data_IF_406507531367
#
_entry.id   IF_406507531367
#
_cell.length_a   1.000
_cell.length_b   1.000
_cell.length_c   1.000
_cell.angle_alpha   90.00
_cell.angle_beta   90.00
_cell.angle_gamma   90.00
#
_symmetry.space_group_name_H-M   'P 1'
#
loop_
_entity.id
_entity.type
_entity.pdbx_description
1 polymer ?
#
# COMPACT_ATOMS: atom_id res chain seq x y z
N UNK A 1 5.13 -7.69 1.06
CA UNK A 1 4.04 -7.99 1.81
C UNK A 1 2.71 -7.77 1.03
N UNK A 2 3.04 -6.85 0.20
CA UNK A 2 1.45 -6.79 -0.47
C UNK A 2 0.06 -5.91 0.60
N UNK A 3 -0.81 -6.60 0.05
CA UNK A 3 -2.26 -6.29 1.72
C UNK A 3 -2.08 -6.84 2.18
N UNK A 4 -0.84 -7.92 2.60
CA UNK A 4 -0.99 -8.26 4.19
C UNK A 4 -1.81 -9.42 4.06
N UNK A 5 -2.36 -10.13 3.73
CA UNK A 5 -3.55 -11.29 3.64
C UNK A 5 -2.77 -12.72 4.17
N UNK A 6 -1.96 -13.29 4.31
CA UNK A 6 -0.63 -14.16 4.88
C UNK A 6 -1.22 -13.36 6.37
N UNK A 7 -0.35 -12.19 6.66
CA UNK A 7 -0.35 -12.03 8.17
C UNK A 7 -1.82 -11.75 8.80
N UNK A 8 -2.63 -11.21 8.08
CA UNK A 8 -3.98 -10.94 8.36
C UNK A 8 -4.64 -12.08 8.75
N UNK A 9 -4.20 -13.78 8.38
CA UNK A 9 -4.71 -14.71 8.29
C UNK A 9 -4.03 -15.45 9.33
N UNK A 10 -3.08 -15.54 10.01
CA UNK A 10 -1.95 -16.49 10.88
C UNK A 10 -1.95 -16.11 11.81
N UNK A 11 -1.59 -16.48 13.32
CA UNK A 11 -1.27 -16.18 14.91
C UNK A 11 0.05 -16.48 15.22
N UNK A 12 0.92 -15.83 14.62
CA UNK A 12 2.28 -15.45 15.54
C UNK A 12 2.64 -14.08 16.35
N UNK A 13 3.23 -14.79 17.42
CA UNK A 13 3.95 -14.05 18.48
C UNK A 13 4.60 -12.76 17.94
N UNK A 14 5.01 -12.53 17.26
CA UNK A 14 5.48 -11.77 16.16
C UNK A 14 5.66 -11.86 14.96
N UNK A 15 5.78 -10.60 14.09
CA UNK A 15 5.99 -10.15 12.74
C UNK A 15 6.74 -9.44 12.11
N UNK A 16 8.14 -10.02 10.85
CA UNK A 16 8.12 -8.73 10.48
C UNK A 16 7.83 -8.80 8.96
N UNK A 17 7.24 -7.34 8.74
CA UNK A 17 6.82 -6.90 7.79
C UNK A 17 7.41 -6.26 6.67
N UNK A 18 8.24 -6.99 5.47
CA UNK A 18 8.72 -5.81 4.80
C UNK A 18 8.14 -5.57 3.33
N UNK A 19 8.47 -4.34 2.69
CA UNK A 19 8.44 -4.14 1.60
C UNK A 19 8.74 -2.68 1.18
N UNK A 20 9.28 -2.96 -0.50
CA UNK A 20 9.85 -1.90 -0.86
C UNK A 20 9.33 -0.55 -1.16
N UNK A 21 8.05 -0.26 -0.64
CA UNK A 21 6.76 0.99 -1.33
C UNK A 21 7.24 1.22 0.30
N UNK A 22 7.88 2.19 0.51
CA UNK A 22 7.95 3.44 1.53
C UNK A 22 6.68 4.25 1.79
N UNK A 23 5.50 4.36 0.77
CA UNK A 23 4.66 5.05 1.31
C UNK A 23 3.74 3.84 2.29
N UNK A 24 3.82 2.81 1.47
CA UNK A 24 2.62 1.50 2.38
C UNK A 24 3.65 1.05 3.42
N UNK A 25 4.55 1.11 4.18
CA UNK A 25 5.14 1.21 5.28
C UNK A 25 4.83 2.24 6.04
N UNK A 26 5.26 3.52 5.34
CA UNK A 26 4.86 4.74 6.23
C UNK A 26 3.11 4.82 6.97
N UNK A 27 2.01 4.74 5.69
CA UNK A 27 0.81 4.19 6.05
C UNK A 27 0.53 3.35 7.18
N UNK A 28 0.99 1.88 7.26
CA UNK A 28 1.04 0.86 8.25
C UNK A 28 1.47 1.22 9.26
N UNK A 29 2.84 2.21 9.36
CA UNK A 29 3.14 2.23 10.70
C UNK A 29 2.33 3.43 11.56
N UNK A 30 1.74 4.40 10.63
CA UNK A 30 0.78 5.53 10.89
C UNK A 30 -0.71 4.42 11.72
N UNK A 31 -1.01 4.09 10.83
CA UNK A 31 -2.35 3.08 10.95
C UNK A 31 -2.48 2.29 12.18
N UNK A 32 -1.08 1.77 12.50
CA UNK A 32 -0.63 1.44 14.14
C UNK A 32 -0.85 2.50 15.27
N UNK A 33 -0.22 3.25 14.86
CA UNK A 33 0.73 4.11 16.02
C UNK A 33 -0.79 5.39 16.40
N UNK A 34 -1.47 5.41 15.35
CA UNK A 34 -2.49 6.93 15.24
C UNK A 34 -4.06 6.39 15.01
N UNK A 35 -4.42 4.97 15.19
CA UNK A 35 -5.53 4.46 14.52
C UNK A 35 -6.75 5.51 14.62
N UNK A 36 -6.96 5.90 15.39
CA UNK A 36 -8.32 6.54 15.86
C UNK A 36 -8.23 8.00 14.86
N UNK A 37 -7.04 8.63 15.01
CA UNK A 37 -7.04 10.10 14.26
C UNK A 37 -6.80 9.56 12.61
N UNK A 38 -6.22 8.62 12.40
CA UNK A 38 -6.23 8.51 10.59
C UNK A 38 -7.39 8.03 10.34
N UNK A 39 -8.42 7.16 11.14
CA UNK A 39 -9.99 7.13 10.93
C UNK A 39 -10.52 8.03 10.74
N UNK A 40 -11.04 8.84 11.18
CA UNK A 40 -11.13 10.08 11.85
C UNK A 40 -11.00 11.14 10.12
N UNK A 41 -9.48 11.17 10.13
CA UNK A 41 -9.49 12.51 9.19
C UNK A 41 -9.59 11.35 7.90
N UNK A 42 -9.71 10.20 7.98
CA UNK A 42 -9.19 9.53 6.37
C UNK A 42 -10.58 9.24 5.52
N UNK A 43 -11.37 9.33 6.88
CA UNK A 43 -13.31 9.43 6.35
C UNK A 43 -13.83 10.66 5.82
N UNK A 44 -13.04 11.46 5.94
CA UNK A 44 -13.35 12.64 5.05
C UNK A 44 -13.01 13.23 4.00
N UNK A 45 -12.06 12.00 3.17
CA UNK A 45 -11.90 11.80 1.87
C UNK A 45 -12.98 11.03 1.25
N UNK A 46 -13.39 9.99 1.96
CA UNK A 46 -14.56 9.29 1.29
C UNK A 46 -15.95 9.94 0.86
N UNK A 47 -16.31 10.84 0.94
CA UNK A 47 -17.72 11.46 0.62
C UNK A 47 -17.85 11.71 -0.74
N UNK A 48 -19.27 11.64 -1.10
CA UNK A 48 -19.54 12.19 -2.40
C UNK A 48 -19.00 13.84 -2.91
N UNK A 49 -18.49 14.70 -2.37
CA UNK A 49 -17.70 15.79 -2.67
C UNK A 49 -16.07 15.57 -3.34
N UNK A 50 -15.56 14.27 -2.74
CA UNK A 50 -14.15 13.70 -3.31
C UNK A 50 -14.50 12.47 -4.25
N UNK A 51 -15.94 12.62 -4.32
CA UNK A 51 -16.35 11.52 -5.43
C UNK A 51 -16.27 11.80 -7.13
N UNK A 52 -15.18 12.55 -7.43
CA UNK A 52 -14.99 13.50 -8.72
C UNK A 52 -14.12 13.62 -9.18
N UNK A 53 -13.77 13.79 -10.71
CA UNK A 53 -12.53 13.68 -11.38
C UNK A 53 -11.87 14.91 -10.97
N UNK A 54 -12.36 15.72 -10.64
CA UNK A 54 -11.66 16.75 -10.35
C UNK A 54 -10.78 17.40 -9.56
N UNK A 55 -11.50 17.15 -7.90
CA UNK A 55 -10.83 16.15 -6.71
C UNK A 55 -9.62 15.31 -7.10
N UNK A 56 -10.14 14.11 -7.57
CA UNK A 56 -9.10 13.01 -7.48
C UNK A 56 -7.75 13.39 -8.41
N UNK A 57 -7.79 14.42 -9.00
CA UNK A 57 -6.98 14.95 -9.57
C UNK A 57 -5.52 15.67 -9.00
N UNK A 58 -6.32 16.60 -8.41
CA UNK A 58 -5.91 17.73 -7.45
C UNK A 58 -5.50 16.74 -5.72
N UNK A 59 -6.15 15.61 -5.67
CA UNK A 59 -5.63 14.95 -4.42
C UNK A 59 -4.09 14.43 -4.65
N UNK A 60 -4.22 13.77 -5.92
CA UNK A 60 -2.89 13.11 -7.00
C UNK A 60 -1.82 13.95 -6.49
N UNK A 61 -2.47 15.38 -7.31
CA UNK A 61 -1.07 16.38 -7.38
C UNK A 61 -0.44 16.76 -6.14
N UNK A 62 -1.24 16.78 -4.89
CA UNK A 62 -0.88 17.05 -3.29
C UNK A 62 0.02 15.62 -3.07
N UNK A 63 -0.60 14.56 -3.30
CA UNK A 63 -0.30 13.26 -3.24
C UNK A 63 1.56 12.93 -3.25
N UNK A 64 1.69 13.70 -4.78
CA UNK A 64 3.03 13.33 -5.03
C UNK A 64 4.13 14.72 -4.85
N UNK A 65 3.59 16.11 -4.16
CA UNK A 65 4.34 16.87 -3.54
C UNK A 65 4.39 17.20 -2.31
N UNK A 66 3.32 16.14 -1.74
CA UNK A 66 3.33 17.10 -0.36
C UNK A 66 4.66 16.08 0.64
N UNK A 67 5.46 16.77 1.57
CA UNK A 67 6.42 16.23 2.63
C UNK A 67 5.73 15.79 3.61
N UNK A 68 4.38 15.85 3.93
CA UNK A 68 3.82 15.34 5.06
C UNK A 68 3.65 14.07 5.09
N UNK A 69 3.68 13.17 6.07
CA UNK A 69 3.61 11.55 5.50
C UNK A 69 2.65 11.82 5.99
N UNK A 70 2.18 12.07 7.18
CA UNK A 70 0.45 12.09 7.77
C UNK A 70 -0.55 12.02 6.41
N UNK A 71 -0.53 13.30 6.25
CA UNK A 71 -1.11 13.70 4.60
C UNK A 71 -1.63 12.77 3.73
N UNK A 72 -0.04 12.20 3.57
CA UNK A 72 0.68 11.37 1.97
C UNK A 72 -0.16 9.84 2.13
N UNK A 73 -0.31 9.52 3.78
CA UNK A 73 -0.49 8.15 3.98
C UNK A 73 -2.74 8.67 3.95
N UNK A 74 -3.08 9.68 4.13
CA UNK A 74 -4.94 9.72 3.78
C UNK A 74 -4.68 9.63 2.19
N UNK A 75 -3.66 10.25 1.46
CA UNK A 75 -4.30 10.72 0.38
C UNK A 75 -3.88 8.94 -0.40
N UNK A 76 -2.98 8.30 -0.08
CA UNK A 76 -2.65 7.33 -0.37
C UNK A 76 -3.90 6.34 -0.55
N UNK A 77 -4.38 5.98 1.08
CA UNK A 77 -5.55 5.27 1.04
C UNK A 77 -6.64 5.75 0.19
N UNK A 78 -6.79 7.22 0.35
CA UNK A 78 -8.03 7.49 -0.78
C UNK A 78 -7.41 7.25 -2.35
N UNK A 79 -6.64 7.32 -3.05
CA UNK A 79 -6.23 6.82 -4.37
C UNK A 79 -6.33 5.07 -4.48
N UNK A 80 -5.91 4.47 -3.65
CA UNK A 80 -5.56 2.70 -3.60
C UNK A 80 -7.55 2.47 -4.31
N UNK A 81 -8.53 2.54 -3.90
CA UNK A 81 -9.86 1.96 -4.46
C UNK A 81 -9.66 2.29 -5.86
N UNK A 82 -9.19 3.59 -6.23
CA UNK A 82 -9.13 4.04 -7.87
C UNK A 82 -8.00 2.91 -8.58
N UNK A 83 -7.19 2.89 -7.72
CA UNK A 83 -6.39 1.75 -8.63
C UNK A 83 -6.41 0.57 -8.94
N UNK A 84 -7.39 -0.34 -8.19
CA UNK A 84 -8.16 -1.16 -8.14
C UNK A 84 -8.06 -2.05 -9.92
N UNK A 85 -8.75 -1.09 -10.50
CA UNK A 85 -9.01 -1.23 -12.19
C UNK A 85 -7.47 -1.35 -12.75
N UNK A 86 -6.54 -1.20 -12.17
CA UNK A 86 -5.14 -1.63 -12.57
C UNK A 86 -4.13 -2.38 -11.65
N UNK A 87 -4.90 -3.96 -10.95
CA UNK A 87 -3.87 -4.51 -10.31
C UNK A 87 -2.58 -4.78 -10.19
N UNK A 88 -1.88 -3.55 -10.08
CA UNK A 88 -0.46 -3.78 -10.02
C UNK A 88 -0.17 -2.76 -8.69
N UNK A 89 0.15 -3.37 -7.31
CA UNK A 89 0.32 -2.66 -6.09
C UNK A 89 1.89 -2.91 -6.66
N UNK A 90 2.36 -1.91 -7.37
CA UNK A 90 4.39 -1.85 -8.01
C UNK A 90 4.58 -0.57 -8.60
N UNK A 91 5.80 0.36 -7.39
CA UNK A 91 6.26 1.33 -8.39
C UNK A 91 5.56 2.76 -7.82
N UNK A 92 6.64 3.30 -6.80
CA UNK A 92 5.73 4.76 -6.41
C UNK A 92 6.55 5.45 -7.58
N UNK A 93 5.68 6.82 -7.29
CA UNK A 93 5.90 7.57 -8.91
C UNK A 93 5.14 7.51 -9.63
N UNK A 94 5.92 6.35 -10.47
CA UNK A 94 5.15 6.08 -12.09
C UNK A 94 3.72 5.86 -11.74
N UNK A 95 3.39 5.04 -11.21
CA UNK A 95 1.84 4.57 -11.40
C UNK A 95 1.01 5.86 -10.99
N UNK A 96 1.18 6.53 -10.04
CA UNK A 96 0.90 7.96 -9.36
C UNK A 96 0.17 8.26 -10.78
N UNK A 97 1.09 8.61 -12.02
CA UNK A 97 0.78 9.51 -13.17
C UNK A 97 -0.70 8.78 -14.12
N UNK A 98 -0.61 7.62 -13.59
CA UNK A 98 -1.27 6.31 -14.70
C UNK A 98 -2.74 6.09 -14.15
N UNK A 99 -2.93 6.20 -12.81
CA UNK A 99 -4.31 6.28 -12.10
C UNK A 99 -5.19 7.25 -12.29
N UNK A 100 -6.79 6.26 -13.36
CA UNK A 100 -7.68 7.06 -13.65
C UNK A 100 -9.19 7.04 -12.87
N UNK A 101 -9.94 7.78 -12.41
CA UNK A 101 -11.19 7.80 -11.88
C UNK A 101 -11.73 6.74 -12.05
N UNK A 102 -11.61 5.61 -10.74
CA UNK A 102 -12.88 4.65 -11.00
C UNK A 102 -13.78 4.92 -11.39
N UNK A 103 -15.21 4.58 -11.93
CA UNK A 103 -16.52 4.79 -12.29
C UNK A 103 -17.21 4.11 -10.60
N UNK A 104 -17.07 4.59 -9.69
CA UNK A 104 -18.19 4.23 -8.36
C UNK A 104 -18.88 5.07 -8.04
N UNK A 105 -19.90 4.59 -7.65
CA UNK A 105 -20.96 5.52 -7.19
C UNK A 105 -21.11 6.05 -5.75
N UNK A 106 -20.02 5.23 -4.91
CA UNK A 106 -19.59 5.79 -3.88
C UNK A 106 -18.40 5.22 -3.54
N UNK A 107 -17.24 5.64 -3.22
CA UNK A 107 -16.27 4.63 -2.57
C UNK A 107 -16.65 4.13 -1.25
N UNK A 108 -15.92 2.65 -1.09
CA UNK A 108 -16.16 2.14 0.06
C UNK A 108 -14.84 2.55 0.90
N UNK A 109 -15.19 3.09 2.08
CA UNK A 109 -14.31 3.41 3.48
C UNK A 109 -14.16 2.39 4.29
N UNK A 110 -12.85 1.52 4.38
CA UNK A 110 -12.64 0.52 5.19
C UNK A 110 -12.26 0.84 6.76
N UNK A 111 -13.07 1.46 7.42
CA UNK A 111 -13.13 1.39 8.59
C UNK A 111 -12.92 0.34 9.63
N UNK A 112 -13.82 -0.91 9.20
CA UNK A 112 -13.80 -1.89 10.31
C UNK A 112 -12.48 -2.67 10.24
N UNK A 113 -11.61 -2.62 9.30
CA UNK A 113 -10.25 -3.65 8.33
C UNK A 113 -9.17 -2.41 8.79
N UNK A 114 -9.41 -0.97 9.06
CA UNK A 114 -8.56 -0.06 9.28
C UNK A 114 -8.21 -0.57 11.51
N UNK A 115 -9.42 -0.68 12.15
CA UNK A 115 -9.14 -0.88 13.08
C UNK A 115 -8.69 -2.30 13.74
N UNK A 116 -9.21 -3.58 12.90
CA UNK A 116 -8.55 -4.79 12.75
C UNK A 116 -7.14 -4.75 12.56
N UNK A 117 -6.01 -4.18 11.36
CA UNK A 117 -5.15 -4.39 11.20
C UNK A 117 -4.43 -3.22 11.92
N UNK A 118 -5.03 -2.47 12.99
CA UNK A 118 -4.15 -1.87 13.81
C UNK A 118 -4.20 -2.50 15.28
N UNK A 119 -4.88 -3.40 15.57
CA UNK A 119 -5.10 -4.19 16.29
C UNK A 119 -4.41 -5.82 16.40
N UNK A 120 -4.32 -6.15 14.85
CA UNK A 120 -3.26 -7.35 14.71
C UNK A 120 -1.60 -6.43 14.47
N UNK A 121 -1.47 -5.34 13.96
CA UNK A 121 -0.48 -4.78 14.15
C UNK A 121 0.79 -4.31 15.30
N UNK A 122 0.02 -4.78 16.35
CA UNK A 122 0.62 -4.68 17.77
C UNK A 122 1.82 -5.36 17.54
N UNK A 123 2.11 -6.44 17.28
CA UNK A 123 2.73 -7.61 17.25
C UNK A 123 3.87 -7.38 16.08
N UNK A 124 3.57 -6.54 15.03
CA UNK A 124 3.97 -6.33 13.81
C UNK A 124 5.32 -5.35 13.88
N UNK A 125 6.31 -5.82 13.17
CA UNK A 125 7.08 -4.11 12.90
C UNK A 125 7.51 -4.34 11.74
N UNK A 126 6.74 -3.17 10.60
CA UNK A 126 6.94 -3.14 9.54
C UNK A 126 8.28 -2.04 8.95
N UNK A 127 9.06 -2.85 7.92
CA UNK A 127 10.30 -2.55 7.38
C UNK A 127 10.49 -2.16 5.94
N UNK A 128 10.69 -1.02 5.80
CA UNK A 128 10.96 -0.40 4.45
C UNK A 128 12.51 -0.74 3.79
N UNK A 129 12.24 -2.24 3.13
CA UNK A 129 13.69 -2.89 2.82
C UNK A 129 13.36 -3.57 1.79
N UNK A 130 14.31 -4.27 0.84
CA UNK A 130 14.61 -4.89 0.15
C UNK A 130 14.53 -6.28 0.35
N UNK A 131 14.40 -7.39 -0.18
CA UNK A 131 13.70 -8.63 0.52
C UNK A 131 15.10 -9.49 0.80
N UNK A 132 16.17 -9.37 0.15
CA UNK A 132 17.31 -9.65 0.61
C UNK A 132 17.66 -9.39 1.70
N UNK A 133 17.37 -8.38 2.27
CA UNK A 133 18.06 -7.79 3.50
C UNK A 133 17.42 -7.95 4.88
N UNK A 134 16.06 -8.02 4.51
CA UNK A 134 14.95 -8.67 5.95
C UNK A 134 15.11 -10.09 5.50
N UNK A 135 15.86 -11.15 5.14
CA UNK A 135 15.62 -12.29 4.79
C UNK A 135 16.90 -12.46 5.35
N UNK A 136 18.49 -12.20 5.63
CA UNK A 136 19.08 -12.36 5.89
C UNK A 136 19.09 -12.20 7.86
N UNK A 137 17.90 -11.41 8.15
CA UNK A 137 17.87 -11.04 9.46
C UNK A 137 16.77 -11.97 10.39
N UNK A 138 15.83 -13.09 9.62
CA UNK A 138 15.71 -13.94 9.91
C UNK A 138 16.35 -15.17 10.87
N UNK A 139 16.03 -15.18 12.26
CA UNK A 139 16.59 -16.54 13.19
C UNK A 139 16.40 -17.66 13.36
N UNK A 140 16.73 -18.63 13.54
CA UNK A 140 16.34 -19.89 13.87
C UNK A 140 15.37 -20.07 14.61
N UNK A 141 14.57 -20.70 14.16
CA UNK A 141 12.83 -20.63 14.43
C UNK A 141 11.77 -19.79 13.38
N UNK A 142 12.42 -19.40 12.78
CA UNK A 142 11.27 -18.05 11.87
C UNK A 142 11.22 -18.74 10.26
N UNK A 143 9.63 -18.38 10.66
CA UNK A 143 9.21 -19.22 9.22
C UNK A 143 8.92 -17.90 8.64
N UNK A 144 9.45 -17.97 7.19
CA UNK A 144 9.64 -17.10 6.14
C UNK A 144 8.76 -17.08 4.95
N UNK A 145 7.74 -15.79 4.30
CA UNK A 145 6.54 -16.22 3.27
C UNK A 145 7.28 -15.14 2.03
N UNK A 146 7.41 -16.00 1.15
CA UNK A 146 8.09 -15.17 -0.11
C UNK A 146 6.48 -14.56 -0.78
N UNK A 147 6.15 -13.80 -1.51
CA UNK A 147 5.05 -13.89 -2.60
C UNK A 147 6.02 -13.21 -3.61
N UNK A 148 6.90 -13.55 -4.25
CA UNK A 148 7.45 -12.18 -5.43
C UNK A 148 6.40 -12.07 -6.66
N UNK A 149 6.43 -11.17 -7.46
CA UNK A 149 6.27 -10.82 -8.55
C UNK A 149 5.89 -12.12 -9.11
N UNK A 150 4.92 -12.54 -10.02
CA UNK A 150 4.77 -13.81 -10.28
C UNK A 150 5.73 -13.26 -12.45
N UNK A 151 6.04 -14.56 -11.95
CA UNK A 151 7.21 -14.95 -13.70
C UNK A 151 6.43 -15.11 -14.31
N UNK A 152 7.00 -14.33 -15.85
CA UNK A 152 6.04 -14.82 -17.16
C UNK A 152 5.86 -15.66 -17.62
N UNK A 153 4.72 -15.91 -17.76
CA UNK A 153 4.39 -17.48 -18.07
C UNK A 153 4.77 -17.73 -19.72
N UNK A 154 5.11 -16.99 -20.48
CA UNK A 154 5.86 -16.80 -21.64
C UNK A 154 6.86 -15.18 -22.09
N UNK A 155 7.55 -15.90 -23.33
CA UNK A 155 8.29 -14.51 -23.28
C UNK A 155 7.41 -13.49 -23.71
N UNK A 156 6.36 -13.74 -24.61
CA UNK A 156 5.42 -12.86 -24.89
C UNK A 156 4.45 -12.10 -24.03
N UNK A 157 4.52 -13.12 -22.36
CA UNK A 157 3.73 -12.69 -21.36
C UNK A 157 4.25 -11.75 -20.63
N UNK A 158 5.14 -10.96 -20.93
CA UNK A 158 6.01 -9.63 -19.90
C UNK A 158 5.41 -8.31 -20.32
N UNK A 159 4.41 -8.53 -18.73
CA UNK A 159 4.23 -7.68 -18.10
C UNK A 159 4.75 -6.36 -17.39
N UNK A 160 6.50 -7.19 -17.74
CA UNK A 160 7.29 -5.80 -17.65
C UNK A 160 8.50 -5.56 -18.66
N UNK A 161 7.56 -5.05 -19.70
CA UNK A 161 8.47 -4.59 -20.93
C UNK A 161 8.74 -3.01 -20.12
N UNK A 162 9.93 -2.95 -19.59
CA UNK A 162 10.69 -1.64 -20.01
C UNK A 162 12.18 -2.39 -18.90
N UNK A 163 12.72 -2.74 -19.77
CA UNK A 163 14.67 -2.74 -19.23
C UNK A 163 15.01 -3.02 -20.54
N UNK A 164 16.25 -2.09 -20.53
CA UNK A 164 17.63 -1.82 -21.62
C UNK A 164 17.69 -0.49 -22.29
N UNK A 165 18.22 0.74 -21.65
CA UNK A 165 19.17 1.07 -22.62
C UNK A 165 20.59 0.86 -21.60
N UNK A 166 21.63 0.42 -21.99
CA UNK A 166 22.83 0.27 -21.51
C UNK A 166 23.53 1.19 -22.59
N UNK A 167 24.58 2.07 -21.46
CA UNK A 167 25.82 2.97 -21.92
C UNK A 167 25.47 4.49 -22.84
#
# INVERSE_FOLDING_TARGET
MGAGSVFLNTEYEAYILADINSDLISLYNIVKLRTSDFVRDARLLFTDEFNNSEQFYLLREEFNTTADEYRRALLFLYLKPATAITACAAITCVVSSMCRLGRYKKPYFPEEELYWFAEKSRNATFVCEHYHDTMVKATQGAVVYCDPPYAPLSATANFTGLSHQQL
#
